data_IF_077519396128
#
_entry.id   IF_077519396128
#
_cell.length_a   1.000
_cell.length_b   1.000
_cell.length_c   1.000
_cell.angle_alpha   90.00
_cell.angle_beta   90.00
_cell.angle_gamma   90.00
#
_symmetry.space_group_name_H-M   'P 1'
#
loop_
_entity.id
_entity.type
_entity.pdbx_description
1 polymer ?
#
# COMPACT_ATOMS: atom_id res chain seq x y z
N UNK A 1 -16.66 11.84 -46.40
CA UNK A 1 -15.40 10.92 -46.82
C UNK A 1 -15.26 10.53 -45.39
N UNK A 2 -14.91 8.70 -44.94
CA UNK A 2 -14.57 8.42 -44.16
C UNK A 2 -12.98 8.90 -43.38
N UNK A 3 -13.11 9.19 -42.15
CA UNK A 3 -11.52 9.72 -41.69
C UNK A 3 -10.20 8.83 -42.02
N UNK A 4 -9.33 9.46 -42.27
CA UNK A 4 -8.28 8.89 -41.91
C UNK A 4 -7.61 7.84 -41.28
N UNK A 5 -7.36 6.70 -41.44
CA UNK A 5 -7.28 5.59 -40.65
C UNK A 5 -6.18 5.67 -39.36
N UNK A 6 -5.22 6.26 -40.32
CA UNK A 6 -3.83 6.65 -39.38
C UNK A 6 -4.25 7.88 -38.49
N UNK A 7 -5.00 8.68 -38.91
CA UNK A 7 -5.79 9.96 -37.86
C UNK A 7 -6.52 8.99 -36.99
N UNK A 8 -7.39 8.55 -36.78
CA UNK A 8 -8.10 7.86 -35.90
C UNK A 8 -7.28 6.82 -35.21
N UNK A 9 -6.10 6.13 -35.49
CA UNK A 9 -5.46 5.81 -34.70
C UNK A 9 -4.16 6.45 -33.88
N UNK A 10 -3.83 7.49 -34.24
CA UNK A 10 -3.44 8.74 -33.58
C UNK A 10 -4.05 9.31 -32.14
N UNK A 11 -5.34 9.45 -32.87
CA UNK A 11 -6.46 9.98 -31.60
C UNK A 11 -6.86 8.91 -30.73
N UNK A 12 -7.20 7.29 -30.85
CA UNK A 12 -7.15 6.55 -30.23
C UNK A 12 -5.79 6.40 -29.05
N UNK A 13 -5.01 6.33 -30.15
CA UNK A 13 -3.57 6.36 -29.18
C UNK A 13 -3.20 7.73 -27.87
N UNK A 14 -3.96 8.44 -28.69
CA UNK A 14 -3.58 9.76 -27.52
C UNK A 14 -4.53 9.86 -26.14
N UNK A 15 -6.04 9.14 -26.48
CA UNK A 15 -6.60 8.91 -25.15
C UNK A 15 -6.77 8.03 -24.36
N UNK A 16 -5.51 6.81 -25.07
CA UNK A 16 -5.02 5.84 -24.18
C UNK A 16 -4.06 6.47 -23.27
N UNK A 17 -3.11 7.11 -24.04
CA UNK A 17 -2.31 8.19 -23.01
C UNK A 17 -2.59 8.84 -21.63
N UNK A 18 -3.74 9.93 -21.88
CA UNK A 18 -4.46 10.49 -20.98
C UNK A 18 -5.33 9.66 -20.04
N UNK A 19 -6.11 8.40 -20.41
CA UNK A 19 -6.35 6.70 -19.52
C UNK A 19 -5.83 6.53 -18.48
N UNK A 20 -4.35 6.12 -19.15
CA UNK A 20 -3.26 5.99 -18.37
C UNK A 20 -2.63 6.45 -17.04
N UNK A 21 -2.88 8.02 -17.41
CA UNK A 21 -2.49 9.06 -16.54
C UNK A 21 -3.49 9.39 -15.15
N UNK A 22 -4.99 9.20 -15.76
CA UNK A 22 -5.94 8.92 -15.06
C UNK A 22 -6.26 7.45 -14.43
N UNK A 23 -5.69 6.63 -14.43
CA UNK A 23 -5.27 5.47 -13.45
C UNK A 23 -4.52 5.60 -12.65
N UNK A 24 -3.11 6.34 -12.98
CA UNK A 24 -2.23 6.68 -11.91
C UNK A 24 -2.87 7.81 -10.90
N UNK A 25 -4.21 8.34 -11.46
CA UNK A 25 -4.25 9.18 -10.28
C UNK A 25 -5.21 8.83 -9.41
N UNK A 26 -5.93 7.27 -10.16
CA UNK A 26 -6.82 5.97 -9.41
C UNK A 26 -6.19 5.40 -8.48
N UNK A 27 -4.54 5.70 -8.85
CA UNK A 27 -3.80 4.78 -8.06
C UNK A 27 -3.96 3.32 -8.63
N UNK A 28 -4.16 3.07 -10.04
CA UNK A 28 -3.99 2.21 -10.53
C UNK A 28 -2.71 1.58 -11.74
N UNK A 29 -1.08 1.86 -11.30
CA UNK A 29 -0.72 1.57 -11.87
C UNK A 29 -0.08 0.41 -13.07
N UNK A 30 -0.73 -0.79 -12.56
CA UNK A 30 -0.54 -1.66 -13.72
C UNK A 30 -1.98 -1.27 -14.73
N UNK A 31 -3.11 -0.47 -14.75
CA UNK A 31 -3.96 0.07 -15.58
C UNK A 31 -3.24 0.72 -16.57
N UNK A 32 -2.87 1.71 -15.90
CA UNK A 32 -1.80 2.70 -16.19
C UNK A 32 -0.85 2.28 -17.49
N UNK A 33 0.12 1.34 -16.92
CA UNK A 33 1.41 0.68 -17.90
C UNK A 33 0.88 -0.20 -18.99
N UNK A 34 -0.70 -0.56 -18.63
CA UNK A 34 -1.06 -1.27 -19.85
C UNK A 34 -1.84 -0.10 -20.81
N UNK A 35 -2.26 1.33 -20.43
CA UNK A 35 -2.69 1.61 -21.68
C UNK A 35 -1.80 2.29 -22.37
N UNK A 36 -0.98 2.45 -21.51
CA UNK A 36 0.04 3.43 -22.74
C UNK A 36 1.53 2.22 -23.60
N UNK A 37 1.00 0.75 -23.20
CA UNK A 37 1.20 -0.23 -24.25
C UNK A 37 0.53 -0.31 -24.97
N UNK A 38 -0.87 -0.72 -24.91
CA UNK A 38 -1.74 -0.08 -25.86
C UNK A 38 -1.76 1.36 -26.97
N UNK A 39 -1.47 1.95 -26.02
CA UNK A 39 -1.25 3.92 -26.75
C UNK A 39 -0.15 3.23 -28.61
N UNK A 40 1.36 2.72 -27.38
CA UNK A 40 2.29 2.38 -28.44
C UNK A 40 2.07 1.47 -29.26
N UNK A 41 1.21 0.53 -29.27
CA UNK A 41 0.52 -1.02 -30.64
C UNK A 41 -0.35 -0.31 -31.35
N UNK A 42 -0.88 0.65 -30.91
CA UNK A 42 -1.56 1.80 -32.35
C UNK A 42 -0.77 2.77 -32.80
N UNK A 43 0.16 3.13 -31.97
CA UNK A 43 1.29 4.46 -32.96
C UNK A 43 2.79 3.33 -32.23
N UNK A 44 2.97 3.11 -32.94
CA UNK A 44 4.67 2.63 -32.94
C UNK A 44 5.83 3.75 -32.49
N UNK A 45 6.31 3.91 -31.54
CA UNK A 45 7.11 5.10 -31.60
C UNK A 45 6.53 6.27 -31.10
N UNK A 46 5.24 6.40 -30.27
CA UNK A 46 4.37 7.20 -29.66
C UNK A 46 5.66 7.85 -28.45
N UNK A 47 5.74 8.87 -28.67
CA UNK A 47 6.60 9.52 -27.46
C UNK A 47 6.06 9.78 -26.29
N UNK A 48 4.37 10.22 -25.87
CA UNK A 48 4.52 10.85 -24.87
C UNK A 48 3.83 9.16 -23.90
N UNK A 49 3.26 8.12 -25.07
CA UNK A 49 3.17 7.19 -24.10
C UNK A 49 4.31 6.47 -23.67
N UNK A 50 5.65 6.73 -24.23
CA UNK A 50 7.17 6.02 -24.39
C UNK A 50 7.47 6.88 -23.18
N UNK A 51 7.13 8.09 -22.90
CA UNK A 51 7.77 9.00 -21.62
C UNK A 51 6.84 8.72 -20.45
N UNK A 52 6.01 8.70 -20.80
CA UNK A 52 4.72 7.76 -19.01
C UNK A 52 5.19 6.48 -18.86
N UNK A 53 5.88 5.40 -19.93
CA UNK A 53 5.82 4.36 -19.14
C UNK A 53 7.58 4.18 -18.43
N UNK A 54 8.60 5.25 -18.90
CA UNK A 54 9.61 5.36 -18.31
C UNK A 54 9.70 6.22 -16.84
N UNK A 55 8.39 7.56 -17.30
CA UNK A 55 8.12 7.57 -15.91
C UNK A 55 7.51 6.79 -14.78
N UNK A 56 7.16 6.45 -14.97
CA UNK A 56 6.38 5.11 -14.50
C UNK A 56 7.60 4.01 -13.39
N UNK A 57 8.47 3.54 -14.70
CA UNK A 57 9.58 2.56 -14.33
C UNK A 57 10.61 3.38 -13.42
N UNK A 58 10.77 4.81 -13.29
CA UNK A 58 11.36 5.97 -12.66
C UNK A 58 10.75 6.40 -11.31
N UNK A 59 8.97 5.90 -10.95
CA UNK A 59 8.84 6.66 -9.66
C UNK A 59 9.41 5.46 -8.76
N UNK A 60 10.47 6.52 -8.19
CA UNK A 60 11.27 5.38 -6.53
C UNK A 60 10.35 5.57 -5.40
N UNK A 61 9.38 6.23 -5.68
CA UNK A 61 8.07 6.57 -4.44
C UNK A 61 7.36 5.45 -4.25
N UNK A 62 7.32 4.84 -5.50
CA UNK A 62 6.34 3.50 -5.73
C UNK A 62 7.31 1.91 -5.39
N UNK A 63 6.64 0.91 -4.36
CA UNK A 63 7.23 -0.25 -4.44
C UNK A 63 7.29 -0.90 -6.22
N UNK A 64 9.04 -1.81 -5.98
CA UNK A 64 9.63 -2.46 -7.29
C UNK A 64 7.68 -2.99 -8.06
N UNK A 65 7.38 -3.87 -7.25
CA UNK A 65 6.18 -4.58 -7.78
C UNK A 65 5.47 -3.98 -8.64
N UNK A 66 4.79 -2.38 -7.95
CA UNK A 66 4.12 -1.74 -8.52
C UNK A 66 4.55 -1.43 -9.94
N UNK A 67 5.64 -1.28 -10.54
CA UNK A 67 6.56 -0.58 -11.71
C UNK A 67 6.81 -1.79 -12.51
N UNK A 68 7.58 -2.59 -12.01
CA UNK A 68 7.45 -3.61 -12.78
C UNK A 68 6.84 -4.39 -13.62
N UNK A 69 7.56 -4.22 -15.56
CA UNK A 69 6.78 -4.39 -16.14
C UNK A 69 6.67 -5.97 -16.33
N UNK A 70 5.49 -6.75 -16.69
CA UNK A 70 4.83 -7.98 -16.32
C UNK A 70 4.11 -8.66 -17.37
N UNK A 71 4.90 -10.21 -17.86
CA UNK A 71 4.05 -10.63 -18.68
C UNK A 71 3.10 -11.69 -18.63
N UNK A 72 2.13 -12.59 -19.12
CA UNK A 72 1.92 -13.53 -19.17
C UNK A 72 2.52 -14.72 -18.85
N UNK A 73 2.02 -16.01 -17.84
CA UNK A 73 2.75 -16.89 -17.91
C UNK A 73 1.93 -18.03 -19.33
N UNK A 74 3.10 -19.07 -19.07
CA UNK A 74 3.09 -19.61 -20.43
C UNK A 74 1.87 -21.33 -19.40
N UNK A 75 1.39 -21.94 -20.63
CA UNK A 75 0.75 -23.42 -19.82
C UNK A 75 1.82 -24.34 -19.76
N UNK A 76 1.18 -24.54 -18.49
CA UNK A 76 2.04 -25.50 -17.80
C UNK A 76 3.03 -27.12 -18.50
N UNK A 77 1.97 -27.13 -19.23
CA UNK A 77 2.66 -28.70 -19.73
C UNK A 77 1.31 -28.64 -21.41
N UNK A 78 1.90 -29.52 -22.15
CA UNK A 78 1.22 -29.40 -23.69
C UNK A 78 0.13 -29.79 -24.06
N UNK A 79 -0.89 -30.21 -22.66
CA UNK A 79 -2.00 -30.52 -22.90
C UNK A 79 -2.93 -29.02 -22.45
N UNK A 80 -2.22 -28.67 -21.58
CA UNK A 80 -2.39 -27.14 -21.17
C UNK A 80 -2.28 -26.16 -22.45
N UNK A 81 -1.47 -26.12 -22.72
CA UNK A 81 -0.76 -25.48 -24.35
C UNK A 81 -2.07 -25.75 -25.44
N UNK A 82 -2.46 -27.42 -25.86
CA UNK A 82 -3.68 -27.68 -26.37
C UNK A 82 -4.91 -26.66 -26.13
N UNK A 83 -5.46 -26.85 -24.76
CA UNK A 83 -6.52 -26.44 -24.36
C UNK A 83 -6.17 -24.73 -24.48
N UNK A 84 -5.63 -24.33 -24.02
CA UNK A 84 -5.17 -22.69 -24.84
C UNK A 84 -5.71 -22.46 -26.29
N UNK A 85 -4.94 -23.39 -27.11
CA UNK A 85 -5.21 -23.08 -28.00
C UNK A 85 -6.68 -23.18 -28.97
N UNK A 86 -6.86 -23.93 -28.01
CA UNK A 86 -8.43 -24.20 -28.30
C UNK A 86 -9.25 -22.87 -28.15
N UNK A 87 -9.17 -22.35 -26.56
CA UNK A 87 -9.89 -21.07 -26.43
C UNK A 87 -9.48 -20.32 -27.04
N UNK A 88 -8.56 -20.04 -27.30
CA UNK A 88 -8.15 -18.75 -28.27
C UNK A 88 -8.35 -18.86 -29.64
N UNK A 89 -8.95 -20.09 -29.98
CA UNK A 89 -8.84 -19.73 -31.44
C UNK A 89 -9.99 -18.80 -32.02
N UNK A 90 -9.83 -17.88 -33.02
CA UNK A 90 -10.64 -16.91 -33.35
C UNK A 90 -11.07 -15.48 -32.12
N UNK A 91 -10.37 -15.27 -31.09
CA UNK A 91 -9.77 -14.68 -29.85
C UNK A 91 -8.85 -13.60 -30.61
N UNK A 92 -9.03 -12.38 -30.34
CA UNK A 92 -8.31 -11.14 -30.01
C UNK A 92 -7.81 -10.84 -28.92
N UNK A 93 -6.44 -11.77 -28.79
CA UNK A 93 -6.00 -11.51 -27.37
C UNK A 93 -5.42 -10.16 -27.17
N UNK A 94 -5.23 -9.46 -27.96
CA UNK A 94 -5.00 -7.60 -28.03
C UNK A 94 -5.77 -7.20 -27.14
N UNK A 95 -7.09 -7.34 -27.10
CA UNK A 95 -8.10 -6.85 -26.37
C UNK A 95 -8.05 -7.47 -25.05
N UNK A 96 -8.00 -6.61 -24.28
CA UNK A 96 -7.74 -7.35 -22.56
C UNK A 96 -9.06 -8.09 -21.97
N UNK A 97 -10.17 -7.24 -22.60
CA UNK A 97 -11.18 -8.04 -21.87
C UNK A 97 -11.59 -9.09 -22.63
N UNK A 98 -11.06 -9.56 -23.63
CA UNK A 98 -11.10 -11.19 -24.64
C UNK A 98 -10.23 -11.51 -23.86
N UNK A 99 -9.17 -10.90 -23.74
CA UNK A 99 -8.15 -12.21 -23.13
C UNK A 99 -8.30 -12.42 -21.44
N UNK A 100 -9.13 -11.45 -20.53
CA UNK A 100 -9.46 -12.03 -19.67
C UNK A 100 -11.16 -12.90 -19.42
N UNK A 101 -11.93 -13.05 -20.53
CA UNK A 101 -12.82 -13.86 -20.76
C UNK A 101 -12.16 -15.19 -21.21
N UNK A 102 -11.16 -15.36 -21.97
CA UNK A 102 -10.44 -16.13 -22.39
C UNK A 102 -9.76 -17.40 -21.14
N UNK A 103 -9.31 -16.45 -20.25
CA UNK A 103 -8.47 -17.12 -19.17
C UNK A 103 -9.70 -17.37 -18.18
N UNK A 104 -10.53 -16.76 -18.11
CA UNK A 104 -11.25 -16.95 -17.17
C UNK A 104 -12.62 -18.61 -17.52
N UNK A 105 -12.62 -18.79 -19.05
CA UNK A 105 -13.35 -20.05 -19.43
C UNK A 105 -11.86 -21.29 -19.30
N UNK A 106 -10.49 -20.76 -19.09
CA UNK A 106 -9.62 -21.51 -19.15
C UNK A 106 -9.80 -22.10 -17.31
N UNK A 107 -9.92 -21.68 -16.89
CA UNK A 107 -9.80 -21.27 -15.41
C UNK A 107 -10.72 -21.73 -14.85
N UNK A 108 -12.05 -22.13 -15.65
CA UNK A 108 -13.22 -22.70 -15.14
C UNK A 108 -13.46 -24.68 -15.61
N UNK A 109 -12.92 -24.47 -16.67
CA UNK A 109 -12.99 -25.66 -17.50
C UNK A 109 -11.80 -26.72 -16.62
N UNK A 110 -10.59 -25.90 -16.10
CA UNK A 110 -9.67 -26.87 -15.49
C UNK A 110 -9.21 -25.71 -14.35
N UNK A 111 -9.83 -25.90 -13.23
CA UNK A 111 -9.43 -25.28 -11.99
C UNK A 111 -8.36 -24.98 -11.06
N UNK A 112 -7.28 -26.31 -11.95
CA UNK A 112 -6.14 -26.70 -11.45
C UNK A 112 -4.90 -25.76 -12.55
N UNK A 113 -5.61 -24.93 -13.65
CA UNK A 113 -4.52 -24.22 -14.39
C UNK A 113 -4.02 -22.78 -13.80
N UNK A 114 -3.11 -22.89 -13.02
CA UNK A 114 -2.09 -21.70 -12.29
C UNK A 114 -1.76 -20.60 -13.20
N UNK A 115 -1.23 -20.85 -14.15
CA UNK A 115 -0.83 -20.09 -15.10
C UNK A 115 -2.08 -19.42 -15.57
N UNK A 116 -3.26 -19.90 -15.65
CA UNK A 116 -4.62 -19.16 -16.33
C UNK A 116 -4.79 -18.58 -15.48
N UNK A 117 -5.07 -18.73 -14.12
CA UNK A 117 -5.60 -17.54 -12.98
C UNK A 117 -4.87 -16.17 -12.81
N UNK A 118 -3.53 -16.97 -12.76
CA UNK A 118 -2.36 -15.29 -12.88
C UNK A 118 -2.55 -14.33 -14.14
N UNK A 119 -2.99 -15.35 -14.98
CA UNK A 119 -2.95 -14.23 -16.09
C UNK A 119 -4.23 -13.79 -16.24
N UNK A 120 -5.08 -14.64 -15.63
CA UNK A 120 -6.78 -13.78 -15.77
C UNK A 120 -6.48 -12.36 -14.56
N UNK A 121 -5.77 -12.53 -13.31
CA UNK A 121 -5.73 -11.57 -12.05
C UNK A 121 -4.94 -10.35 -13.13
N UNK A 122 -3.77 -10.86 -13.90
CA UNK A 122 -2.98 -9.92 -14.60
C UNK A 122 -3.83 -9.22 -15.49
N UNK A 123 -4.89 -9.42 -16.46
CA UNK A 123 -5.73 -8.95 -17.54
C UNK A 123 -6.63 -7.70 -16.56
N UNK A 124 -7.21 -8.69 -15.65
CA UNK A 124 -8.39 -7.31 -14.95
C UNK A 124 -7.39 -6.53 -14.61
N UNK A 125 -6.19 -6.82 -13.56
CA UNK A 125 -5.56 -5.59 -13.06
C UNK A 125 -4.97 -4.83 -13.98
N UNK A 126 -5.12 -5.57 -15.56
CA UNK A 126 -4.16 -3.95 -16.73
C UNK A 126 -5.96 -3.37 -17.07
N UNK A 127 -6.71 -3.83 -16.59
CA UNK A 127 -7.80 -3.39 -16.95
C UNK A 127 -8.73 -2.54 -15.89
N UNK A 128 -8.13 -2.50 -14.57
CA UNK A 128 -7.85 -1.91 -13.50
C UNK A 128 -9.17 -2.21 -13.03
N UNK A 129 -10.07 -3.54 -12.61
CA UNK A 129 -10.56 -4.58 -12.05
C UNK A 129 -9.92 -4.84 -11.08
N UNK A 130 -9.56 -3.68 -10.28
CA UNK A 130 -8.74 -4.65 -9.01
C UNK A 130 -9.15 -5.63 -8.28
N UNK A 131 -10.43 -5.53 -7.79
CA UNK A 131 -11.46 -6.37 -7.13
C UNK A 131 -11.38 -7.63 -7.50
N UNK A 132 -11.84 -8.49 -8.55
CA UNK A 132 -11.72 -9.27 -9.38
C UNK A 132 -10.25 -9.73 -9.98
N UNK A 133 -9.23 -9.26 -10.00
CA UNK A 133 -7.63 -9.50 -9.89
C UNK A 133 -7.26 -10.21 -8.83
N UNK A 134 -7.98 -9.26 -8.01
CA UNK A 134 -7.46 -9.49 -6.40
C UNK A 134 -7.77 -11.25 -6.28
N UNK A 135 -9.04 -11.63 -6.84
CA UNK A 135 -9.52 -13.16 -6.42
C UNK A 135 -8.99 -14.06 -7.23
N UNK A 136 -8.68 -13.61 -8.65
CA UNK A 136 -7.78 -14.50 -9.21
C UNK A 136 -6.27 -14.91 -8.85
N UNK A 137 -5.80 -13.51 -8.25
CA UNK A 137 -4.16 -13.79 -7.65
C UNK A 137 -4.62 -14.72 -6.61
N UNK A 138 -5.50 -14.57 -6.03
CA UNK A 138 -5.69 -15.54 -4.71
C UNK A 138 -5.83 -16.73 -5.05
N UNK A 139 -6.67 -17.21 -5.98
CA UNK A 139 -6.58 -18.50 -6.56
C UNK A 139 -5.38 -19.39 -6.77
N UNK A 140 -4.68 -18.37 -7.98
CA UNK A 140 -3.20 -18.50 -7.91
C UNK A 140 -2.27 -19.17 -7.09
N UNK A 141 -2.16 -18.33 -6.16
CA UNK A 141 -1.39 -18.09 -5.01
C UNK A 141 -1.71 -19.22 -4.08
N UNK A 142 -3.11 -19.89 -3.86
CA UNK A 142 -3.39 -21.39 -3.56
C UNK A 142 -2.88 -22.55 -4.35
N UNK A 143 -2.78 -22.27 -5.48
CA UNK A 143 -2.28 -23.31 -6.66
C UNK A 143 -0.96 -23.29 -6.47
N UNK A 144 -0.31 -21.92 -6.90
CA UNK A 144 1.33 -22.04 -6.79
C UNK A 144 1.64 -22.02 -5.73
N UNK A 145 1.29 -21.99 -4.31
CA UNK A 145 2.35 -21.77 -3.02
C UNK A 145 3.11 -22.78 -2.41
N UNK A 146 3.08 -23.80 -2.89
CA UNK A 146 4.00 -25.08 -3.22
C UNK A 146 4.73 -24.83 -4.24
N UNK A 147 4.40 -25.01 -5.33
CA UNK A 147 5.65 -25.78 -7.03
C UNK A 147 5.98 -24.62 -7.04
N UNK A 148 5.97 -23.13 -7.17
CA UNK A 148 6.23 -21.73 -7.31
C UNK A 148 6.24 -20.69 -6.15
N UNK A 149 6.98 -20.88 -4.66
CA UNK A 149 6.46 -20.16 -3.87
C UNK A 149 7.02 -18.48 -3.97
N UNK A 150 7.93 -18.18 -4.78
CA UNK A 150 8.70 -17.34 -4.96
C UNK A 150 7.50 -16.48 -6.05
N UNK A 151 6.81 -16.73 -6.99
CA UNK A 151 5.96 -16.48 -8.09
C UNK A 151 4.74 -16.16 -7.46
N UNK A 152 4.25 -17.22 -6.41
CA UNK A 152 3.37 -16.66 -5.17
C UNK A 152 2.93 -15.51 -4.58
N UNK A 153 4.35 -15.21 -3.86
CA UNK A 153 4.49 -14.13 -3.42
C UNK A 153 4.92 -12.89 -3.65
N UNK A 154 5.29 -13.24 -5.06
CA UNK A 154 4.80 -11.49 -6.01
C UNK A 154 3.67 -11.25 -6.79
N UNK A 155 2.96 -12.44 -6.97
CA UNK A 155 1.84 -12.38 -7.82
C UNK A 155 0.77 -11.84 -6.03
N UNK A 156 1.11 -12.59 -4.62
CA UNK A 156 0.15 -11.56 -3.62
C UNK A 156 1.24 -10.62 -3.23
N UNK A 157 2.32 -9.92 -3.57
CA UNK A 157 2.53 -8.68 -3.46
C UNK A 157 2.03 -7.74 -4.76
N UNK A 158 1.53 -8.22 -5.56
CA UNK A 158 0.50 -7.62 -6.98
C UNK A 158 -0.85 -7.09 -6.00
N UNK A 159 -1.24 -8.50 -5.61
CA UNK A 159 -2.69 -8.41 -4.89
C UNK A 159 -2.85 -7.44 -3.97
N UNK A 160 -1.71 -6.71 -2.87
CA UNK A 160 -1.14 -5.97 -2.14
C UNK A 160 -1.04 -4.62 -2.77
N UNK A 161 -0.99 -4.44 -4.05
CA UNK A 161 -0.90 -3.15 -4.52
C UNK A 161 -2.64 -2.93 -5.14
N UNK A 162 -3.01 -3.69 -5.46
CA UNK A 162 -4.08 -3.92 -6.01
C UNK A 162 -5.42 -3.05 -5.15
N UNK A 163 -5.10 -3.30 -4.16
CA UNK A 163 -6.20 -3.20 -2.75
C UNK A 163 -6.43 -1.53 -2.66
N UNK A 164 -4.87 -1.05 -2.71
CA UNK A 164 -5.05 0.18 -2.28
C UNK A 164 -5.56 1.07 -3.89
N UNK A 165 -5.64 0.69 -4.95
CA UNK A 165 -6.02 1.49 -6.55
C UNK A 165 -7.78 1.27 -5.79
N UNK A 166 -8.36 2.83 -6.70
CA UNK A 166 -9.50 2.53 -6.69
C UNK A 166 -10.67 1.18 -7.42
N UNK A 167 -11.77 1.12 -6.37
CA UNK A 167 -12.21 -0.08 -6.74
C UNK A 167 -12.55 -1.10 -5.82
N UNK A 168 -11.05 -1.20 -4.86
CA UNK A 168 -10.75 -2.24 -4.37
C UNK A 168 -10.62 -1.66 -2.84
N UNK A 169 -11.16 -0.27 -2.52
CA UNK A 169 -11.15 -0.26 -1.14
C UNK A 169 -11.52 -0.44 -0.07
N UNK A 170 -12.47 -1.67 0.08
CA UNK A 170 -13.42 -2.43 0.83
C UNK A 170 -12.23 -3.32 1.07
N UNK A 171 -11.18 -3.61 0.54
CA UNK A 171 -10.12 -4.55 0.37
C UNK A 171 -8.68 -4.21 1.14
N UNK A 172 -8.12 -3.05 1.18
CA UNK A 172 -7.69 -2.56 1.68
C UNK A 172 -7.12 -2.36 3.22
N UNK A 173 -5.83 -2.72 3.69
CA UNK A 173 -5.59 -2.69 5.25
C UNK A 173 -5.16 -1.85 5.48
N UNK A 174 -4.28 -0.64 5.33
CA UNK A 174 -4.06 0.49 5.45
C UNK A 174 -4.82 1.56 5.49
N UNK A 175 -5.32 2.56 5.77
CA UNK A 175 -6.31 3.28 5.65
C UNK A 175 -6.04 4.41 6.50
N UNK A 176 -6.42 5.49 5.92
CA UNK A 176 -6.35 6.93 6.60
C UNK A 176 -7.79 7.11 6.85
N UNK A 177 -7.61 7.31 7.72
CA UNK A 177 -9.28 7.74 9.01
C UNK A 177 -9.30 9.50 9.02
N UNK A 178 -10.12 10.02 8.39
CA UNK A 178 -10.28 12.11 8.26
C UNK A 178 -12.35 11.59 8.90
N UNK A 179 -12.40 13.36 9.37
CA UNK A 179 -13.47 13.64 9.67
C UNK A 179 -13.20 15.28 10.07
N UNK A 180 -14.38 15.85 9.19
CA UNK A 180 -14.70 17.25 8.81
C UNK A 180 -15.97 17.87 10.30
N UNK A 181 -15.67 18.79 10.35
CA UNK A 181 -16.56 19.61 11.70
C UNK A 181 -16.47 20.69 11.68
N UNK A 182 -18.25 21.35 11.45
CA UNK A 182 -18.06 23.10 11.58
C UNK A 182 -17.40 23.17 12.81
N UNK A 183 -16.54 24.24 13.39
CA UNK A 183 -15.39 24.40 14.29
C UNK A 183 -16.44 26.44 14.21
N UNK A 184 -16.58 26.81 16.04
CA UNK A 184 -17.22 27.87 16.12
C UNK A 184 -15.56 28.66 16.10
N UNK A 185 -15.85 30.14 15.80
CA UNK A 185 -14.38 31.05 15.47
C UNK A 185 -13.84 31.13 17.10
N UNK A 186 -15.16 31.30 17.88
CA UNK A 186 -14.77 31.57 19.42
C UNK A 186 -14.39 30.11 20.22
N UNK A 187 -14.62 29.34 19.51
CA UNK A 187 -13.96 27.94 20.44
C UNK A 187 -12.65 27.78 20.44
N UNK A 188 -12.56 27.51 21.89
CA UNK A 188 -10.98 27.31 22.38
C UNK A 188 -10.58 25.73 21.34
N UNK A 189 -9.19 25.79 20.98
CA UNK A 189 -8.98 24.49 20.08
C UNK A 189 -9.34 23.07 21.39
N UNK A 190 -9.96 22.30 20.18
CA UNK A 190 -10.10 20.77 21.14
C UNK A 190 -8.93 20.11 22.33
N UNK A 191 -7.84 20.57 21.54
CA UNK A 191 -6.19 20.09 21.94
C UNK A 191 -5.66 20.93 23.49
N UNK A 192 -6.35 22.02 24.13
CA UNK A 192 -5.73 23.01 24.32
C UNK A 192 -5.21 22.41 25.84
N UNK A 193 -5.98 21.45 26.16
CA UNK A 193 -5.54 20.78 27.97
C UNK A 193 -4.21 20.12 27.56
N UNK A 194 -4.00 19.26 26.61
CA UNK A 194 -3.24 18.21 25.90
C UNK A 194 -1.91 19.38 25.57
N UNK A 195 -2.32 20.45 25.27
CA UNK A 195 -1.44 21.06 24.79
C UNK A 195 -0.45 22.16 25.99
N UNK A 196 -1.15 22.24 26.70
CA UNK A 196 -0.41 22.50 28.00
C UNK A 196 0.22 21.34 28.78
N UNK A 197 -0.22 20.26 28.72
CA UNK A 197 0.65 19.10 28.97
C UNK A 197 1.57 18.75 28.02
N UNK A 198 2.05 19.15 26.79
CA UNK A 198 2.83 19.22 25.90
C UNK A 198 2.76 17.68 25.42
N UNK A 199 1.47 17.63 24.68
CA UNK A 199 0.79 16.16 23.83
C UNK A 199 0.71 16.67 22.27
N UNK A 200 1.12 18.43 22.26
CA UNK A 200 0.45 19.16 20.68
C UNK A 200 1.82 19.65 20.42
N UNK A 201 1.85 19.10 19.17
CA UNK A 201 3.24 19.88 18.45
C UNK A 201 2.36 20.78 17.06
N UNK A 202 3.10 22.14 17.06
CA UNK A 202 2.38 22.97 15.69
C UNK A 202 3.18 22.43 14.55
N UNK A 203 2.55 22.59 13.67
CA UNK A 203 3.06 22.23 12.08
C UNK A 203 3.29 23.25 11.37
N UNK A 204 4.34 23.76 10.69
CA UNK A 204 4.11 24.96 9.56
C UNK A 204 2.97 24.67 8.52
N UNK A 205 2.35 25.80 8.40
CA UNK A 205 1.50 25.78 7.55
C UNK A 205 1.82 25.86 6.04
N UNK A 206 1.86 24.44 5.01
CA UNK A 206 2.08 25.09 3.62
C UNK A 206 2.51 25.64 2.83
N UNK A 207 3.64 26.42 1.94
CA UNK A 207 3.36 27.73 1.61
C UNK A 207 3.82 27.11 -0.36
N UNK A 208 2.62 28.08 -0.80
CA UNK A 208 2.24 27.85 -1.88
C UNK A 208 3.92 28.46 -2.70
N UNK A 209 4.59 26.94 -3.49
CA UNK A 209 5.96 27.22 -3.83
C UNK A 209 6.37 28.39 -5.12
N UNK A 210 5.26 28.78 -5.71
CA UNK A 210 5.27 30.29 -6.68
C UNK A 210 5.21 31.40 -6.18
N UNK A 211 4.30 31.76 -5.63
CA UNK A 211 4.11 32.76 -4.76
C UNK A 211 4.37 32.92 -3.20
N UNK A 212 5.15 31.93 -2.91
CA UNK A 212 5.18 31.61 -0.90
C UNK A 212 4.48 32.11 -0.18
N UNK A 213 2.93 32.31 -0.57
CA UNK A 213 1.96 32.82 0.24
C UNK A 213 1.66 31.55 1.17
N UNK A 214 1.22 31.60 2.48
CA UNK A 214 0.54 30.05 2.78
C UNK A 214 -1.07 29.20 2.17
N UNK A 215 -0.65 28.19 2.01
CA UNK A 215 -1.54 27.88 1.36
C UNK A 215 -3.21 27.93 2.16
N UNK A 216 -2.92 27.74 3.41
CA UNK A 216 -4.39 27.97 4.08
C UNK A 216 -3.70 29.28 5.05
N UNK A 217 -4.41 30.28 5.05
CA UNK A 217 -3.96 31.41 5.77
C UNK A 217 -5.04 31.75 6.32
N UNK A 218 -4.85 31.75 8.02
CA UNK A 218 -5.30 31.58 9.31
C UNK A 218 -5.74 30.23 9.59
N UNK A 219 -5.29 29.07 8.75
CA UNK A 219 -5.05 27.87 9.55
C UNK A 219 -4.29 27.25 10.59
N UNK A 220 -4.30 26.59 11.54
CA UNK A 220 -3.18 25.71 12.32
C UNK A 220 -3.34 24.75 12.14
N UNK A 221 -1.98 24.29 12.27
CA UNK A 221 -2.26 22.46 11.67
C UNK A 221 -0.84 22.25 13.10
N UNK A 222 -1.55 21.12 13.60
CA UNK A 222 -1.06 20.32 14.58
C UNK A 222 -1.02 19.20 14.83
N UNK A 223 0.10 18.74 15.40
CA UNK A 223 -0.25 16.77 15.46
C UNK A 223 -0.35 16.95 17.19
N UNK A 224 -1.81 16.16 17.45
CA UNK A 224 -1.86 15.49 18.31
C UNK A 224 -1.24 14.40 18.86
N UNK A 225 -0.67 14.41 19.82
CA UNK A 225 -0.04 12.98 20.49
C UNK A 225 -0.67 12.16 21.52
N UNK A 226 -0.35 11.23 21.54
CA UNK A 226 -1.24 9.97 22.32
C UNK A 226 -0.81 10.11 23.36
N UNK A 227 0.25 10.72 24.28
CA UNK A 227 1.09 11.62 24.86
C UNK A 227 1.96 12.47 25.36
N UNK A 228 2.82 13.56 26.19
CA UNK A 228 3.23 14.19 26.40
C UNK A 228 4.77 13.91 25.56
N UNK A 229 6.05 14.25 25.10
CA UNK A 229 7.16 14.11 24.82
C UNK A 229 7.51 14.21 26.27
N UNK A 230 8.49 13.36 26.60
CA UNK A 230 9.16 12.73 27.63
C UNK A 230 10.76 13.71 27.10
N UNK A 231 11.43 13.93 28.45
CA UNK A 231 11.92 14.62 28.14
C UNK A 231 13.34 13.74 27.79
N UNK A 232 14.64 14.00 27.12
CA UNK A 232 15.77 14.04 26.79
C UNK A 232 16.64 13.05 27.56
N UNK A 233 16.29 13.42 29.09
CA UNK A 233 17.05 12.41 30.13
C UNK A 233 16.58 12.61 30.72
N UNK A 234 16.25 11.45 31.47
CA UNK A 234 17.03 10.17 31.13
C UNK A 234 16.76 9.40 29.58
N UNK A 235 17.84 9.12 28.67
CA UNK A 235 17.25 8.54 27.62
C UNK A 235 15.88 7.62 27.42
N UNK A 236 15.01 7.95 26.79
CA UNK A 236 13.54 7.08 27.00
C UNK A 236 13.74 5.90 26.33
N UNK A 237 12.73 5.20 26.44
CA UNK A 237 12.89 3.73 25.88
C UNK A 237 11.50 3.69 24.72
N UNK A 238 11.76 3.13 23.52
CA UNK A 238 10.67 2.77 22.52
C UNK A 238 9.29 2.96 22.50
N UNK A 239 8.74 2.70 23.79
CA UNK A 239 7.53 2.26 24.51
C UNK A 239 7.00 3.95 25.52
N UNK A 240 8.17 4.36 25.49
CA UNK A 240 7.85 5.79 26.60
C UNK A 240 7.47 7.34 24.80
N UNK A 241 7.83 6.81 23.55
CA UNK A 241 7.53 7.73 22.59
C UNK A 241 6.43 7.74 22.31
N UNK A 242 5.72 9.03 22.26
CA UNK A 242 4.50 9.56 21.70
C UNK A 242 4.63 9.04 20.53
N UNK A 243 3.44 8.43 19.57
CA UNK A 243 2.83 8.49 18.48
C UNK A 243 1.98 9.67 18.34
N UNK A 244 1.64 10.05 16.55
CA UNK A 244 0.45 11.04 16.25
C UNK A 244 -0.83 10.27 16.21
N UNK A 245 -1.63 10.39 16.74
CA UNK A 245 -2.63 10.12 17.17
C UNK A 245 -3.92 10.51 16.18
N UNK A 246 -3.62 12.05 15.51
CA UNK A 246 -4.14 12.57 14.62
C UNK A 246 -3.54 13.57 14.50
N UNK A 247 -3.71 14.32 13.11
CA UNK A 247 -3.23 15.73 12.86
C UNK A 247 -4.80 16.38 12.67
N UNK A 248 -4.46 17.25 13.10
CA UNK A 248 -5.77 18.73 13.36
C UNK A 248 -5.21 19.84 12.76
N UNK A 249 -6.04 19.95 11.44
CA UNK A 249 -6.33 21.47 10.54
C UNK A 249 -7.49 21.95 11.43
N UNK A 250 -7.14 23.08 12.11
CA UNK A 250 -7.60 24.23 12.62
C UNK A 250 -7.85 25.50 11.85
N UNK A 251 -9.19 25.88 10.71
CA UNK A 251 -9.20 26.63 10.12
C UNK A 251 -10.28 27.98 10.12
N UNK A 252 -10.57 28.92 9.66
CA UNK A 252 -11.85 29.65 10.07
C UNK A 252 -12.90 28.60 9.95
N UNK A 253 -14.35 28.69 10.78
CA UNK A 253 -15.62 28.05 10.97
C UNK A 253 -15.19 26.27 10.20
N UNK A 254 -14.00 26.01 10.48
CA UNK A 254 -13.69 24.20 9.96
C UNK A 254 -12.73 23.84 11.11
N UNK A 255 -13.37 22.16 11.47
CA UNK A 255 -12.14 21.70 12.06
C UNK A 255 -11.94 20.38 11.13
N UNK A 256 -10.63 20.21 10.91
CA UNK A 256 -10.28 18.50 9.67
C UNK A 256 -9.54 17.61 11.19
N UNK A 257 -9.92 16.71 11.43
CA UNK A 257 -9.08 15.99 11.97
C UNK A 257 -8.82 14.49 11.10
N UNK A 258 -7.25 14.07 11.00
CA UNK A 258 -7.33 12.74 10.19
C UNK A 258 -5.90 11.88 10.85
N UNK A 259 -6.09 10.44 10.71
CA UNK A 259 -5.19 9.67 11.40
C UNK A 259 -4.90 8.43 10.49
N UNK A 260 -4.15 7.61 11.43
CA UNK A 260 -4.06 6.32 10.65
C UNK A 260 -4.59 5.42 11.60
N UNK A 261 -4.84 5.33 12.98
CA UNK A 261 -5.76 4.67 13.71
C UNK A 261 -7.18 4.87 13.78
N UNK A 262 -8.20 4.43 13.83
CA UNK A 262 -9.22 4.28 13.96
C UNK A 262 -10.09 4.91 15.34
N UNK A 263 -9.59 4.20 15.90
CA UNK A 263 -10.11 3.80 17.62
C UNK A 263 -9.46 5.60 18.13
N UNK A 264 -8.13 5.93 17.38
CA UNK A 264 -7.94 7.26 18.23
C UNK A 264 -8.17 8.26 17.34
N UNK A 265 -8.63 8.39 16.27
CA UNK A 265 -9.54 8.89 15.44
C UNK A 265 -10.75 9.57 16.38
N UNK A 266 -11.99 8.35 16.62
CA UNK A 266 -13.29 8.36 17.62
C UNK A 266 -12.82 8.52 18.87
N UNK A 267 -11.68 8.33 19.05
CA UNK A 267 -11.32 9.09 20.52
C UNK A 267 -11.17 10.30 20.61
N UNK A 268 -10.50 11.22 19.38
CA UNK A 268 -10.66 12.24 19.15
C UNK A 268 -12.59 13.20 18.96
N UNK A 269 -13.23 12.34 18.11
CA UNK A 269 -14.29 12.73 18.03
C UNK A 269 -15.28 12.95 19.13
N UNK A 270 -15.01 11.91 20.02
CA UNK A 270 -15.69 12.11 21.52
C UNK A 270 -15.14 13.53 22.53
N UNK A 271 -13.68 13.39 22.13
CA UNK A 271 -13.03 14.69 23.08
C UNK A 271 -13.61 16.29 22.50
N UNK A 272 -14.19 15.82 21.14
CA UNK A 272 -14.90 17.14 20.73
C UNK A 272 -16.30 17.23 21.40
N UNK A 273 -16.80 16.04 21.06
CA UNK A 273 -18.39 16.21 21.65
C UNK A 273 -18.50 16.12 23.00
N UNK A 274 -17.75 16.12 23.82
CA UNK A 274 -17.50 16.49 25.20
C UNK A 274 -17.44 17.70 25.68
N UNK A 275 -16.60 18.13 24.41
CA UNK A 275 -16.25 19.82 24.42
C UNK A 275 -17.29 20.94 24.02
N UNK A 276 -18.24 20.36 22.67
CA UNK A 276 -19.08 21.38 21.92
C UNK A 276 -20.56 21.08 22.79
N UNK A 277 -21.11 19.81 22.74
CA UNK A 277 -22.27 19.56 23.38
C UNK A 277 -22.48 18.05 22.38
N UNK A 278 -22.96 17.37 22.24
CA UNK A 278 -23.66 15.90 21.96
C UNK A 278 -24.18 16.37 20.37
N UNK A 279 -24.47 15.35 19.61
CA UNK A 279 -24.96 15.96 18.41
C UNK A 279 -24.92 16.66 17.56
N UNK A 280 -23.31 16.50 17.53
CA UNK A 280 -22.58 17.14 16.31
C UNK A 280 -22.28 16.32 15.22
N UNK A 281 -22.34 16.76 13.75
CA UNK A 281 -22.51 15.83 12.48
C UNK A 281 -21.11 15.99 12.03
N UNK A 282 -20.76 14.84 11.78
CA UNK A 282 -18.98 14.40 10.96
C UNK A 282 -19.18 13.99 10.17
N UNK A 283 -18.61 14.76 8.95
CA UNK A 283 -18.25 14.46 7.98
C UNK A 283 -16.81 13.43 7.59
N UNK A 284 -17.33 11.87 7.79
CA UNK A 284 -16.59 11.25 7.91
C UNK A 284 -15.89 10.58 6.70
N UNK A 285 -14.48 9.88 6.33
CA UNK A 285 -14.11 9.79 5.10
C UNK A 285 -12.80 8.51 5.82
N UNK A 286 -13.30 7.13 5.04
CA UNK A 286 -11.95 6.21 5.34
C UNK A 286 -11.29 6.23 4.14
N UNK A 287 -9.95 6.13 3.70
CA UNK A 287 -9.76 6.09 2.56
C UNK A 287 -8.05 5.85 1.90
N UNK A 288 -8.18 4.24 1.18
CA UNK A 288 -6.99 3.83 1.48
C UNK A 288 -5.55 4.69 1.48
N UNK A 289 -4.48 3.92 2.08
CA UNK A 289 -3.54 5.16 1.79
C UNK A 289 -2.76 5.31 0.65
N UNK A 290 -2.41 6.34 -0.02
CA UNK A 290 -1.28 5.92 -1.12
C UNK A 290 -0.27 4.98 -0.90
N UNK A 291 0.31 4.27 -2.50
CA UNK A 291 1.20 3.35 -2.15
C UNK A 291 2.33 3.70 -1.76
N UNK A 292 2.94 4.97 -2.18
CA UNK A 292 3.97 5.60 -1.23
C UNK A 292 4.06 5.68 0.21
N UNK A 293 3.02 5.34 0.87
CA UNK A 293 2.86 6.07 2.09
C UNK A 293 2.41 4.40 3.27
N UNK A 294 2.31 3.29 2.77
CA UNK A 294 2.01 2.23 3.53
C UNK A 294 2.70 2.02 4.36
N UNK A 295 3.45 2.71 4.62
CA UNK A 295 4.28 2.37 5.72
C UNK A 295 4.62 3.81 6.49
N UNK A 296 3.50 4.38 6.63
CA UNK A 296 3.01 6.05 7.10
C UNK A 296 2.99 5.70 8.71
N UNK A 297 2.39 4.30 9.65
CA UNK A 297 2.48 4.26 10.41
C UNK A 297 3.93 4.18 11.36
N UNK A 298 4.97 4.06 10.71
CA UNK A 298 6.21 4.10 11.33
C UNK A 298 6.52 5.19 11.25
N UNK A 299 6.02 6.22 10.72
CA UNK A 299 6.45 7.52 10.19
C UNK A 299 5.89 8.51 11.51
N UNK A 300 4.89 7.89 12.59
CA UNK A 300 3.72 8.58 13.52
C UNK A 300 4.54 8.63 15.09
N UNK A 301 5.82 7.85 14.89
CA UNK A 301 6.45 8.05 16.32
C UNK A 301 7.47 8.96 16.51
N UNK A 302 7.64 10.65 17.51
CA UNK A 302 8.29 11.32 17.75
C UNK A 302 9.08 11.35 18.87
N UNK A 303 10.35 11.65 18.50
CA UNK A 303 11.56 11.71 19.05
C UNK A 303 11.88 13.32 19.98
N UNK A 304 11.95 12.69 21.00
CA UNK A 304 12.62 14.01 21.76
C UNK A 304 13.56 15.31 21.47
N UNK A 305 13.21 16.40 21.65
CA UNK A 305 14.55 17.53 21.07
C UNK A 305 15.66 17.41 22.15
N UNK A 306 16.56 18.04 21.43
CA UNK A 306 17.26 17.70 22.43
C UNK A 306 18.73 16.42 22.98
N UNK A 307 18.01 15.47 22.09
CA UNK A 307 18.95 14.49 21.87
C UNK A 307 20.49 14.64 21.05
N UNK A 308 21.29 13.76 21.78
CA UNK A 308 22.18 13.64 20.79
C UNK A 308 22.39 12.47 19.43
N UNK A 309 23.21 13.24 18.27
CA UNK A 309 22.78 12.43 17.23
C UNK A 309 23.08 10.84 17.23
N UNK A 310 23.66 10.20 18.48
CA UNK A 310 23.79 8.89 18.67
C UNK A 310 22.70 8.36 19.11
N UNK A 311 21.91 9.13 20.11
CA UNK A 311 20.52 9.16 21.08
C UNK A 311 19.64 8.44 20.16
N UNK A 312 19.46 9.67 19.17
CA UNK A 312 18.65 10.08 17.62
C UNK A 312 18.02 8.67 17.10
N UNK A 313 19.50 8.67 16.83
CA UNK A 313 19.63 7.08 15.64
C UNK A 313 19.19 5.73 16.31
N UNK A 314 20.16 5.66 17.22
CA UNK A 314 19.57 4.30 18.29
C UNK A 314 18.31 4.85 18.84
N UNK A 315 17.38 5.31 19.05
CA UNK A 315 16.46 5.53 19.65
C UNK A 315 15.16 5.28 18.13
N UNK A 316 15.54 6.02 17.16
CA UNK A 316 14.92 5.84 16.03
C UNK A 316 14.74 4.02 15.22
N UNK A 317 15.77 3.97 15.26
CA UNK A 317 15.80 2.39 14.78
C UNK A 317 15.27 1.50 15.53
N UNK A 318 15.15 1.63 16.90
CA UNK A 318 14.58 1.07 18.01
C UNK A 318 13.26 1.31 17.60
N UNK A 319 12.19 2.49 18.04
CA UNK A 319 11.16 2.62 17.29
C UNK A 319 10.36 2.14 15.65
N UNK A 320 11.71 2.31 14.99
CA UNK A 320 11.29 1.57 13.83
C UNK A 320 11.04 -0.23 14.20
N UNK A 321 12.25 -0.71 14.69
CA UNK A 321 12.12 -2.07 15.28
C UNK A 321 10.62 -2.51 15.91
N UNK A 322 10.22 -1.39 17.00
CA UNK A 322 8.88 -2.32 17.87
C UNK A 322 7.62 -1.52 16.54
N UNK A 323 7.79 -0.74 15.98
CA UNK A 323 6.81 -0.44 14.71
C UNK A 323 6.29 -2.01 14.22
N UNK A 324 7.87 -2.29 13.46
CA UNK A 324 7.34 -3.54 12.56
C UNK A 324 7.23 -4.99 13.85
N UNK A 325 8.06 -5.22 14.45
CA UNK A 325 8.10 -6.61 15.21
C UNK A 325 7.27 -6.86 16.93
N UNK A 326 6.61 -5.68 16.87
CA UNK A 326 5.70 -5.91 17.94
C UNK A 326 4.17 -4.74 17.68
N UNK A 327 4.14 -3.66 16.43
CA UNK A 327 2.80 -3.15 16.44
C UNK A 327 2.27 -3.98 15.09
N UNK A 328 3.21 -4.00 14.31
CA UNK A 328 2.54 -4.26 12.94
C UNK A 328 2.24 -5.77 12.70
N UNK A 329 3.01 -6.52 13.56
CA UNK A 329 2.68 -7.88 13.25
C UNK A 329 1.44 -8.40 14.13
N UNK A 330 1.02 -7.85 15.04
CA UNK A 330 -0.20 -7.75 15.87
C UNK A 330 -1.05 -7.40 15.13
N UNK A 331 -1.19 -6.66 14.10
CA UNK A 331 -2.54 -5.86 13.37
C UNK A 331 -3.33 -6.94 12.27
N UNK A 332 -4.39 -7.52 12.56
CA UNK A 332 -4.86 -8.37 11.80
C UNK A 332 -5.10 -7.85 10.45
N UNK A 333 -5.25 -8.54 9.27
CA UNK A 333 -5.06 -8.22 8.16
C UNK A 333 -5.84 -8.78 7.17
N UNK A 334 -6.90 -8.29 6.24
CA UNK A 334 -7.40 -8.88 5.29
C UNK A 334 -6.50 -9.33 4.33
N UNK A 335 -5.99 -8.94 4.16
CA UNK A 335 -4.36 -9.46 3.04
C UNK A 335 -3.96 -10.85 3.63
N UNK A 336 -4.24 -11.61 4.42
CA UNK A 336 -3.60 -12.20 5.41
C UNK A 336 -4.62 -13.47 6.11
N UNK A 337 -5.90 -12.93 5.14
CA UNK A 337 -7.26 -13.64 5.66
C UNK A 337 -7.12 -14.99 4.85
N UNK A 338 -8.00 -16.22 5.25
CA UNK A 338 -8.45 -16.47 4.30
C UNK A 338 -9.34 -16.41 2.67
N UNK A 339 -9.20 -16.76 1.97
CA UNK A 339 -9.40 -16.54 0.34
C UNK A 339 -10.81 -16.45 0.71
N UNK A 340 -11.61 -15.01 -0.26
CA UNK A 340 -12.70 -14.91 -0.19
C UNK A 340 -13.70 -16.65 -0.88
N UNK A 341 -12.56 -17.02 -1.51
CA UNK A 341 -13.90 -18.16 -1.86
C UNK A 341 -14.14 -18.06 -3.59
N UNK A 342 -14.09 -18.96 -4.36
CA UNK A 342 -14.34 -18.69 -5.95
C UNK A 342 -16.46 -18.13 -5.74
N UNK A 343 -16.64 -16.93 -6.21
CA UNK A 343 -18.09 -16.36 -6.30
C UNK A 343 -18.55 -15.95 -4.99
N UNK A 344 -17.88 -15.80 -3.57
CA UNK A 344 -18.38 -15.45 -2.47
C UNK A 344 -18.46 -13.58 -3.17
N UNK A 345 -19.63 -13.37 -3.13
CA UNK A 345 -19.44 -11.89 -2.97
C UNK A 345 -19.79 -11.18 -1.54
N UNK A 346 -19.57 -9.83 -1.08
CA UNK A 346 -19.27 -9.44 0.16
C UNK A 346 -20.19 -9.34 0.58
N UNK A 347 -21.50 -9.64 0.29
CA UNK A 347 -22.80 -10.17 0.70
C UNK A 347 -22.94 -11.12 1.39
N UNK A 348 -21.74 -12.21 1.45
CA UNK A 348 -22.03 -12.90 3.00
C UNK A 348 -21.38 -12.52 4.01
N UNK A 349 -22.57 -12.54 5.03
CA UNK A 349 -22.73 -11.99 5.96
C UNK A 349 -21.61 -11.86 7.07
N UNK A 350 -20.39 -13.00 7.08
CA UNK A 350 -19.86 -12.94 8.16
C UNK A 350 -18.48 -12.41 7.24
N UNK A 351 -18.14 -11.32 8.21
CA UNK A 351 -16.89 -10.12 8.08
C UNK A 351 -15.66 -11.42 7.15
N UNK A 352 -14.79 -10.55 5.85
CA UNK A 352 -13.73 -11.35 6.18
C UNK A 352 -12.81 -12.13 6.53
N UNK A 353 -12.37 -13.40 6.95
CA UNK A 353 -11.58 -13.38 8.17
C UNK A 353 -10.30 -12.90 8.02
N UNK A 354 -9.79 -12.12 9.13
CA UNK A 354 -8.13 -11.07 9.21
C UNK A 354 -7.21 -12.08 9.95
N UNK A 355 -6.25 -12.05 9.70
CA UNK A 355 -4.90 -12.53 10.22
C UNK A 355 -3.96 -11.62 10.52
N UNK A 356 -3.46 -11.45 11.37
CA UNK A 356 -2.28 -10.79 12.09
C UNK A 356 -0.83 -11.20 11.32
N UNK A 357 -0.18 -11.15 10.92
CA UNK A 357 1.59 -10.99 10.40
C UNK A 357 1.71 -12.29 11.37
N UNK A 358 2.00 -12.14 12.23
CA UNK A 358 2.65 -13.09 13.49
C UNK A 358 1.67 -14.43 13.69
N UNK A 359 0.23 -14.11 13.73
CA UNK A 359 -0.54 -15.47 13.17
C UNK A 359 -0.53 -16.14 11.82
N UNK A 360 -0.20 -15.47 11.11
CA UNK A 360 -0.19 -15.94 9.71
C UNK A 360 1.97 -17.04 9.37
N UNK A 361 2.41 -16.29 9.98
CA UNK A 361 4.17 -16.87 10.31
C UNK A 361 4.16 -18.11 10.93
N UNK A 362 3.25 -18.05 12.70
CA UNK A 362 2.86 -19.36 12.80
C UNK A 362 2.42 -20.00 12.06
N UNK A 363 1.43 -20.08 11.71
CA UNK A 363 0.40 -21.02 10.60
C UNK A 363 1.51 -21.29 9.32
N UNK A 364 2.28 -20.74 8.78
CA UNK A 364 3.11 -20.88 7.61
C UNK A 364 4.57 -21.88 7.94
N UNK A 365 4.82 -21.81 9.56
CA UNK A 365 5.61 -22.14 9.92
C UNK A 365 5.57 -23.56 10.65
N UNK A 366 3.84 -23.70 10.71
CA UNK A 366 3.56 -25.16 10.85
C UNK A 366 3.04 -26.09 9.47
N UNK A 367 3.42 -25.44 8.41
CA UNK A 367 3.22 -25.89 7.17
C UNK A 367 2.39 -25.29 6.23
N UNK A 368 1.24 -24.18 6.33
CA UNK A 368 0.37 -23.65 5.56
C UNK A 368 1.64 -22.65 4.88
N UNK A 369 1.96 -22.92 3.26
CA UNK A 369 2.43 -22.67 2.32
C UNK A 369 1.85 -21.46 1.79
N UNK A 370 0.10 -21.13 1.88
CA UNK A 370 -0.45 -20.33 1.08
C UNK A 370 -0.31 -19.02 2.14
N UNK A 371 -0.50 -19.29 3.33
CA UNK A 371 0.05 -18.13 4.18
C UNK A 371 1.20 -17.55 4.01
N UNK A 372 2.27 -18.99 3.75
CA UNK A 372 3.77 -18.08 4.11
C UNK A 372 4.21 -17.43 2.48
N UNK A 373 3.17 -17.61 1.29
CA UNK A 373 3.49 -16.87 -0.07
C UNK A 373 2.20 -15.49 0.38
N UNK A 374 1.59 -15.82 0.88
CA UNK A 374 1.05 -14.25 1.14
C UNK A 374 1.41 -13.46 2.51
N UNK A 375 1.75 -13.84 3.28
CA UNK A 375 2.96 -13.09 4.09
C UNK A 375 4.41 -12.60 4.00
N UNK A 376 4.80 -13.82 2.57
CA UNK A 376 5.79 -13.26 1.94
C UNK A 376 5.97 -11.77 1.03
N UNK A 377 4.50 -11.73 0.15
CA UNK A 377 3.89 -10.38 -0.80
C UNK A 377 4.02 -9.54 0.27
N UNK A 378 3.20 -9.70 1.01
CA UNK A 378 2.89 -8.26 1.81
C UNK A 378 4.41 -7.79 2.91
N UNK A 379 4.83 -8.56 3.22
CA UNK A 379 6.31 -8.20 3.78
C UNK A 379 7.33 -8.02 2.88
N UNK A 380 7.24 -7.89 1.30
CA UNK A 380 8.10 -7.88 0.04
C UNK A 380 7.82 -6.51 -0.13
N UNK A 381 6.22 -5.67 -0.13
CA UNK A 381 5.97 -4.54 -0.42
C UNK A 381 6.71 -3.67 0.22
N UNK A 382 6.24 -3.70 1.70
CA UNK A 382 6.75 -3.32 2.95
C UNK A 382 8.43 -2.90 2.84
N UNK A 383 9.23 -4.26 2.60
CA UNK A 383 10.51 -4.28 2.43
C UNK A 383 11.10 -2.99 0.96
N UNK A 384 10.05 -3.31 0.39
CA UNK A 384 10.74 -2.35 -1.08
C UNK A 384 10.19 -0.90 -0.76
N UNK A 385 9.40 -0.35 -0.36
CA UNK A 385 8.83 0.61 0.40
C UNK A 385 9.62 1.49 1.47
N UNK A 386 10.89 0.63 2.12
CA UNK A 386 11.45 0.72 2.91
C UNK A 386 12.96 0.99 2.25
N UNK A 387 13.22 0.99 1.38
CA UNK A 387 14.31 0.89 0.62
C UNK A 387 14.42 2.21 -0.30
N UNK A 388 13.08 2.79 -0.64
CA UNK A 388 13.06 3.68 -1.05
C UNK A 388 14.07 5.18 -0.67
N UNK A 389 14.69 5.74 -2.16
CA UNK A 389 15.87 7.13 -1.08
C UNK A 389 14.77 8.45 -0.07
N UNK A 390 13.50 8.14 -0.27
CA UNK A 390 12.89 9.11 0.12
C UNK A 390 12.72 8.83 1.71
N UNK A 391 12.62 7.45 1.51
CA UNK A 391 12.25 6.75 3.10
C UNK A 391 13.59 6.65 3.75
N UNK A 392 14.62 6.45 3.33
CA UNK A 392 15.95 5.98 4.01
C UNK A 392 16.71 6.50 4.80
N UNK A 393 16.22 7.37 5.64
CA UNK A 393 16.87 8.40 6.80
C UNK A 393 15.73 7.79 7.96
N UNK A 394 14.08 7.56 7.15
CA UNK A 394 12.91 7.18 7.95
C UNK A 394 13.85 5.85 8.62
N UNK A 395 14.13 4.77 8.03
CA UNK A 395 14.22 3.18 8.71
C UNK A 395 15.64 3.04 8.94
N UNK A 396 16.38 3.59 8.77
CA UNK A 396 17.97 3.46 9.00
C UNK A 396 18.49 2.30 8.72
N UNK A 397 17.81 2.09 7.50
CA UNK A 397 18.55 0.61 7.03
C UNK A 397 18.28 -0.79 8.12
N UNK A 398 16.62 -0.71 8.48
CA UNK A 398 15.93 -1.94 9.12
C UNK A 398 15.97 -3.06 8.30
N UNK A 399 16.67 -4.10 9.71
CA UNK A 399 16.86 -5.44 8.77
C UNK A 399 15.39 -6.53 8.46
N UNK A 400 14.78 -6.51 7.41
CA UNK A 400 13.86 -6.72 7.16
C UNK A 400 13.96 -8.49 6.67
N UNK A 401 15.48 -9.17 7.13
CA UNK A 401 15.50 -10.25 7.23
C UNK A 401 15.09 -10.68 8.35
N UNK A 402 15.77 -10.01 9.20
CA UNK A 402 15.08 -10.14 11.03
C UNK A 402 13.72 -10.07 11.06
N UNK A 403 12.96 -9.44 10.19
CA UNK A 403 11.45 -9.50 10.59
C UNK A 403 11.24 -11.00 9.71
N UNK A 404 11.82 -11.64 8.84
CA UNK A 404 11.17 -12.73 8.18
C UNK A 404 11.16 -13.60 8.82
N UNK A 405 12.39 -13.73 9.61
CA UNK A 405 13.02 -15.10 11.03
C UNK A 405 11.89 -15.25 12.23
N UNK A 406 11.67 -13.52 12.48
CA UNK A 406 10.13 -13.73 13.20
C UNK A 406 9.34 -14.01 13.20
N UNK A 407 9.09 -14.09 11.55
CA UNK A 407 7.28 -14.51 11.52
C UNK A 407 7.53 -16.07 10.41
N UNK A 408 8.59 -17.05 10.77
CA UNK A 408 8.92 -17.87 10.15
C UNK A 408 9.50 -18.40 8.69
N UNK A 409 9.32 -17.17 7.80
CA UNK A 409 9.55 -16.79 6.10
C UNK A 409 11.00 -17.06 5.71
N UNK A 410 11.47 -17.75 6.43
CA UNK A 410 13.04 -18.04 6.28
C UNK A 410 13.13 -19.11 5.12
N UNK A 411 14.15 -18.95 4.27
CA UNK A 411 14.32 -20.44 3.39
C UNK A 411 15.11 -21.24 4.05
N UNK A 412 14.73 -22.63 3.61
CA UNK A 412 15.24 -23.82 4.24
C UNK A 412 17.19 -24.09 4.24
N UNK A 413 17.71 -22.82 3.56
CA UNK A 413 19.64 -22.73 3.84
C UNK A 413 19.74 -21.41 4.17
N UNK A 414 19.36 -20.45 5.42
CA UNK A 414 20.32 -19.28 5.55
C UNK A 414 20.97 -20.11 6.62
N UNK A 415 22.16 -19.11 6.75
CA UNK A 415 23.21 -20.11 7.77
C UNK A 415 22.68 -19.29 9.09
N UNK A 416 22.66 -19.75 10.27
CA UNK A 416 22.27 -19.47 11.94
C UNK A 416 23.22 -17.78 11.99
N UNK A 417 23.01 -17.35 12.59
CA UNK A 417 23.57 -15.81 12.79
C UNK A 417 24.95 -15.62 12.84
N UNK A 418 25.70 -14.89 12.18
CA UNK A 418 26.66 -14.35 13.16
C UNK A 418 26.04 -13.06 13.61
N UNK A 419 26.56 -12.92 15.05
CA UNK A 419 26.61 -11.80 15.88
C UNK A 419 27.61 -11.14 15.43
N UNK A 420 26.47 -9.63 14.70
CA UNK A 420 27.24 -8.67 15.15
C UNK A 420 26.37 -7.78 14.70
N UNK A 421 25.97 -6.67 15.70
CA UNK A 421 25.65 -5.16 15.44
C UNK A 421 26.96 -5.16 15.52
N UNK A 422 27.66 -4.03 15.19
CA UNK A 422 26.81 -2.29 14.79
C UNK A 422 27.40 -1.58 13.77
N UNK A 423 26.26 -0.73 13.44
CA UNK A 423 26.41 0.22 11.90
C UNK A 423 28.00 0.80 11.77
N UNK A 424 28.39 0.57 10.62
CA UNK A 424 29.55 0.95 10.17
C UNK A 424 29.22 1.37 8.78
N UNK A 425 29.53 2.57 8.69
CA UNK A 425 29.32 3.54 7.17
C UNK A 425 29.99 2.91 5.95
N UNK A 426 29.29 2.60 5.11
CA UNK A 426 30.10 1.73 3.79
C UNK A 426 31.39 2.84 3.50
N UNK A 427 32.29 2.35 2.86
CA UNK A 427 33.34 3.19 2.32
C UNK A 427 33.32 2.86 1.19
N UNK A 428 33.19 4.01 0.26
CA UNK A 428 33.21 4.22 -1.36
C UNK A 428 34.28 3.49 -1.79
N UNK A 429 34.13 3.14 -3.22
CA UNK A 429 35.08 2.69 -3.92
C UNK A 429 36.14 3.62 -4.64
N UNK A 430 37.32 3.47 -4.45
CA UNK A 430 37.68 4.56 -5.33
C UNK A 430 37.91 4.50 -6.63
#
# INVERSE_FOLDING_TARGET
>A
MSPDPAALAAEAALALVHEGWRHLQLRRPLAAWASWQQAIRLKPGDKAATEALARLADAEDLPEVARKPRRLLNPADDEARGRWNETFRGRDLSDLDAAASAFEEIAEGEPTDAPAWYNRGLCLAWLGRNDEAIDALDFYVHLAAGPEPDLAAEAWALAEILRHGAGAEHRADDLSYAFEVPWPDDAPPPFEADQALGAVREMPVPVDPASLEPMAPGARIVEWLDRPMPPASPEPGPADLPHVRAVVILSPGLLRCSGLDRSAIEGVEQAIEARLGRGLEFDRSSTPLPLAMLDASAATVRLPEGLSPEALRRLQAAAIADGFERRWVAVPRLGLGAGLGIGRTIEDEEAPARRSPREAGELAAEGDLVLRAKLSGVTLVREQLARRPGSAELYLGYDFDRLRRSLGLDALDAPPPGVDLPLQPRRDPK
#
